data_IF_861987975513
#
_entry.id   IF_861987975513
#
_cell.length_a   1.000
_cell.length_b   1.000
_cell.length_c   1.000
_cell.angle_alpha   90.00
_cell.angle_beta   90.00
_cell.angle_gamma   90.00
#
_symmetry.space_group_name_H-M   'P 1'
#
loop_
_entity.id
_entity.type
_entity.pdbx_description
1 polymer ?
#
# COMPACT_ATOMS: atom_id res chain seq x y z
N UNK A 1 -5.85 -7.69 0.98
CA UNK A 1 -7.32 -7.33 0.66
C UNK A 1 -8.30 -6.98 1.60
N UNK A 2 -9.03 -5.71 2.05
CA UNK A 2 -9.40 -5.72 3.19
C UNK A 2 -10.87 -6.22 3.54
N UNK A 3 -10.77 -6.31 4.26
CA UNK A 3 -12.09 -6.54 5.16
C UNK A 3 -13.11 -5.50 4.90
N UNK A 4 -14.42 -5.76 4.02
CA UNK A 4 -15.12 -5.11 4.14
C UNK A 4 -15.63 -3.70 5.35
N UNK A 5 -15.38 -4.81 6.10
CA UNK A 5 -16.14 -4.17 7.73
C UNK A 5 -15.11 -3.10 7.87
N UNK A 6 -14.09 -2.85 7.75
CA UNK A 6 -13.07 -2.13 7.71
C UNK A 6 -12.42 -1.21 6.61
N UNK A 7 -13.48 -1.00 5.91
CA UNK A 7 -13.52 0.01 4.60
C UNK A 7 -13.48 0.96 5.14
N UNK A 8 -12.16 2.20 4.86
CA UNK A 8 -12.17 3.33 5.35
C UNK A 8 -13.13 4.51 4.73
N UNK A 9 -14.04 5.21 4.97
CA UNK A 9 -15.26 5.74 4.47
C UNK A 9 -15.26 7.21 4.12
N UNK A 10 -14.13 7.96 4.95
CA UNK A 10 -14.08 9.17 5.28
C UNK A 10 -12.59 9.70 4.66
N UNK A 11 -12.61 11.10 3.99
CA UNK A 11 -11.40 11.25 3.63
C UNK A 11 -10.26 11.38 4.78
N UNK A 12 -10.30 11.56 5.52
CA UNK A 12 -8.87 11.76 6.50
C UNK A 12 -8.73 10.40 7.24
N UNK A 13 -9.80 9.18 7.04
CA UNK A 13 -9.48 7.51 7.14
C UNK A 13 -8.73 7.07 6.43
N UNK A 14 -9.41 7.65 4.93
CA UNK A 14 -8.71 7.03 3.30
C UNK A 14 -6.74 7.64 3.59
N UNK A 15 -7.11 9.30 3.91
CA UNK A 15 -5.72 9.25 3.94
C UNK A 15 -4.64 8.57 5.16
N UNK A 16 -5.12 8.41 6.21
CA UNK A 16 -4.21 7.80 6.93
C UNK A 16 -4.47 6.11 6.62
N UNK A 17 -4.79 5.63 5.82
CA UNK A 17 -4.90 4.28 5.16
C UNK A 17 -3.62 4.53 4.47
N UNK A 18 -3.77 5.48 3.33
CA UNK A 18 -3.02 5.17 2.04
C UNK A 18 -1.26 5.74 2.78
N UNK A 19 -1.07 6.35 3.98
CA UNK A 19 -0.09 6.95 4.35
C UNK A 19 0.15 5.53 4.98
N UNK A 20 0.09 4.60 5.40
CA UNK A 20 0.58 3.93 5.91
C UNK A 20 0.78 2.54 5.11
N UNK A 21 -0.21 2.37 4.44
CA UNK A 21 0.54 1.54 2.96
C UNK A 21 1.16 2.13 2.36
N UNK A 22 1.63 3.47 1.47
CA UNK A 22 2.52 3.77 1.18
C UNK A 22 4.26 3.31 2.02
N UNK A 23 3.76 3.71 3.44
CA UNK A 23 4.97 3.56 4.61
C UNK A 23 5.39 2.17 4.19
N UNK A 24 4.50 1.08 4.57
CA UNK A 24 4.81 -0.34 4.15
C UNK A 24 5.64 -0.85 2.46
N UNK A 25 5.18 -0.29 1.92
CA UNK A 25 5.67 -0.48 0.66
C UNK A 25 7.09 0.28 0.57
N UNK A 26 7.15 1.39 1.03
CA UNK A 26 8.65 1.91 1.22
C UNK A 26 9.40 1.10 2.09
N UNK A 27 9.13 0.33 2.99
CA UNK A 27 10.01 -0.58 3.66
C UNK A 27 10.33 -1.58 3.24
N UNK A 28 9.29 -1.89 2.21
CA UNK A 28 9.64 -3.40 1.18
C UNK A 28 10.65 -3.23 -0.16
N UNK A 29 10.31 -2.22 -0.33
CA UNK A 29 11.29 -1.15 -1.42
C UNK A 29 12.81 -1.09 -1.01
N UNK A 30 12.80 -0.25 0.35
CA UNK A 30 14.31 -0.52 1.15
C UNK A 30 14.71 -1.66 1.09
N UNK A 31 14.34 -2.29 1.57
CA UNK A 31 14.68 -4.22 1.63
C UNK A 31 15.55 -4.66 0.47
N UNK A 32 14.44 -4.46 -0.82
CA UNK A 32 14.50 -5.05 -1.98
C UNK A 32 15.62 -4.17 -2.54
N UNK A 33 15.99 -2.89 -2.28
CA UNK A 33 17.08 -2.78 -2.82
C UNK A 33 18.16 -2.91 -2.17
N UNK A 34 18.09 -3.20 -0.61
CA UNK A 34 19.74 -3.42 0.25
C UNK A 34 20.08 -4.77 0.27
N UNK A 35 19.11 -5.76 -0.06
CA UNK A 35 19.44 -7.50 0.02
C UNK A 35 19.10 -8.05 -1.46
N UNK A 36 18.48 -7.56 -2.31
CA UNK A 36 18.12 -7.75 -3.26
C UNK A 36 16.56 -8.60 -4.11
N UNK A 37 16.10 -8.52 -4.79
CA UNK A 37 14.79 -9.31 -5.08
C UNK A 37 14.64 -10.27 -4.69
N UNK A 38 15.51 -10.91 -5.30
CA UNK A 38 15.08 -12.86 -4.77
C UNK A 38 15.97 -13.21 -3.31
N UNK A 39 15.91 -12.24 -2.51
CA UNK A 39 16.62 -12.72 -1.07
C UNK A 39 14.87 -12.62 -0.27
N UNK A 40 15.32 -13.66 0.86
CA UNK A 40 14.33 -13.09 1.97
C UNK A 40 14.87 -13.04 3.38
N UNK A 41 13.89 -12.44 4.15
CA UNK A 41 14.13 -12.04 5.73
C UNK A 41 14.25 -13.57 6.32
N UNK A 42 15.79 -13.66 6.74
CA UNK A 42 16.17 -14.91 7.56
C UNK A 42 15.67 -14.84 9.01
N UNK A 43 15.43 -14.08 9.24
CA UNK A 43 14.90 -13.55 10.80
C UNK A 43 13.57 -14.41 10.92
N UNK A 44 12.73 -14.66 9.39
CA UNK A 44 11.74 -14.95 9.77
C UNK A 44 11.38 -16.58 9.82
N UNK A 45 10.58 -17.33 10.30
CA UNK A 45 10.52 -18.95 10.24
C UNK A 45 10.24 -19.25 8.83
N UNK A 46 10.45 -20.36 8.34
CA UNK A 46 10.40 -20.83 6.84
C UNK A 46 9.23 -20.71 6.04
N UNK A 47 8.04 -20.54 7.25
CA UNK A 47 6.58 -20.74 6.31
C UNK A 47 6.31 -19.32 6.06
N UNK A 48 7.16 -18.63 6.60
CA UNK A 48 7.02 -17.16 6.82
C UNK A 48 7.55 -16.51 5.88
N UNK A 49 8.73 -17.25 5.11
CA UNK A 49 9.67 -16.16 4.12
C UNK A 49 9.00 -16.04 2.85
N UNK A 50 9.41 -15.32 1.96
CA UNK A 50 9.07 -14.73 1.39
C UNK A 50 9.79 -14.23 0.10
N UNK A 51 10.33 -14.10 -1.23
CA UNK A 51 11.37 -12.94 -1.64
C UNK A 51 10.69 -11.80 -1.63
N UNK A 52 11.56 -11.05 -1.30
CA UNK A 52 11.07 -9.86 -1.56
C UNK A 52 10.38 -8.74 -2.43
N UNK A 53 10.94 -9.26 -3.74
CA UNK A 53 10.04 -9.02 -4.88
C UNK A 53 8.64 -9.67 -4.64
N UNK A 54 8.35 -10.27 -4.22
CA UNK A 54 7.21 -11.14 -3.77
C UNK A 54 6.43 -9.92 -2.80
N UNK A 55 6.83 -9.78 -1.71
CA UNK A 55 6.54 -8.76 -0.44
C UNK A 55 6.15 -7.20 -1.44
N UNK A 56 7.39 -7.03 -2.06
CA UNK A 56 6.78 -5.69 -2.89
C UNK A 56 5.83 -5.85 -3.45
N UNK A 57 5.59 -6.45 -4.30
CA UNK A 57 4.20 -6.30 -5.19
C UNK A 57 3.61 -6.08 -4.60
N UNK A 58 2.88 -7.19 -3.54
CA UNK A 58 2.14 -7.20 -3.10
C UNK A 58 1.42 -5.55 -2.38
N UNK A 59 2.10 -5.23 -1.77
CA UNK A 59 2.57 -3.80 -0.80
C UNK A 59 2.23 -2.79 -1.88
N UNK A 60 2.88 -2.65 -3.15
CA UNK A 60 2.58 -1.88 -4.24
C UNK A 60 0.90 -2.04 -4.56
N UNK A 61 0.72 -3.45 -4.59
CA UNK A 61 -1.06 -3.34 -5.02
C UNK A 61 -1.84 -2.83 -3.84
N UNK A 62 -1.62 -3.33 -2.65
CA UNK A 62 -2.17 -2.04 -1.86
C UNK A 62 -2.04 -0.70 -1.78
N UNK A 63 -0.89 -0.13 -1.94
CA UNK A 63 -0.81 1.32 -2.50
C UNK A 63 -1.74 1.89 -3.57
N UNK A 64 -2.03 1.05 -4.76
CA UNK A 64 -3.32 1.30 -5.63
C UNK A 64 -4.32 1.52 -5.22
N UNK A 65 -4.41 -0.02 -4.40
CA UNK A 65 -5.71 0.32 -4.12
C UNK A 65 -6.48 1.67 -3.31
N UNK A 66 -5.46 1.73 -2.41
CA UNK A 66 -5.95 3.02 -1.15
C UNK A 66 -5.55 4.07 -2.51
N UNK A 67 -4.55 4.61 -2.83
CA UNK A 67 -4.28 5.72 -3.61
C UNK A 67 -5.58 5.93 -4.38
N UNK A 68 -6.18 4.75 -5.37
CA UNK A 68 -7.41 4.83 -6.21
C UNK A 68 -8.66 5.17 -5.60
N UNK A 69 -8.82 4.72 -4.61
CA UNK A 69 -9.81 5.01 -3.33
C UNK A 69 -9.91 6.49 -2.66
N UNK A 70 -8.58 6.31 -2.11
CA UNK A 70 -8.67 8.32 -1.71
C UNK A 70 -8.50 9.21 -3.32
N UNK A 71 -8.23 8.80 -4.17
CA UNK A 71 -8.41 10.07 -5.18
C UNK A 71 -10.21 10.15 -5.82
N UNK A 72 -10.80 8.97 -5.66
CA UNK A 72 -12.46 9.06 -5.59
C UNK A 72 -12.99 9.94 -5.02
N UNK A 73 -12.83 9.75 -3.07
CA UNK A 73 -12.80 10.51 -2.54
C UNK A 73 -12.58 12.28 -2.82
N UNK A 74 -11.62 11.98 -3.23
CA UNK A 74 -11.03 13.84 -3.10
C UNK A 74 -12.09 14.54 -4.89
N UNK A 75 -12.22 13.63 -5.25
CA UNK A 75 -12.80 14.36 -6.35
C UNK A 75 -14.31 14.33 -6.44
N UNK A 76 -15.06 13.31 -5.69
CA UNK A 76 -16.22 13.40 -5.69
C UNK A 76 -16.26 14.82 -4.59
N UNK A 77 -15.17 14.85 -3.64
CA UNK A 77 -15.96 16.21 -1.85
C UNK A 77 -15.26 17.13 -3.16
N UNK A 78 -14.35 17.43 -3.62
CA UNK A 78 -14.02 18.66 -4.29
C UNK A 78 -13.44 18.78 -5.70
N UNK A 79 -14.96 18.46 -6.18
CA UNK A 79 -14.61 18.04 -7.93
C UNK A 79 -13.62 19.65 -8.79
N UNK A 80 -13.88 20.27 -8.13
CA UNK A 80 -13.95 21.65 -8.93
C UNK A 80 -11.85 22.43 -8.31
N UNK A 81 -11.53 21.51 -7.58
CA UNK A 81 -9.96 21.48 -7.15
C UNK A 81 -8.51 20.59 -7.51
N UNK A 82 -9.54 19.53 -8.96
CA UNK A 82 -8.85 18.26 -8.49
C UNK A 82 -9.21 17.62 -9.88
N UNK A 83 -8.44 16.97 -11.15
CA UNK A 83 -8.98 16.25 -12.38
C UNK A 83 -9.33 15.17 -12.02
N UNK A 84 -10.57 14.65 -12.93
CA UNK A 84 -10.99 13.73 -12.49
C UNK A 84 -10.09 12.43 -12.61
N UNK A 85 -10.24 11.27 -11.62
CA UNK A 85 -9.17 10.42 -11.97
C UNK A 85 -8.54 9.26 -13.13
#
# INVERSE_FOLDING_TARGET
>A
MSDPRFLQKGFKEQLAHAVEEMGEALAAAGKTQRWGALSVNPLLPPEQQELNITWLDRELADVEEAVSRLRATIFETWPNAVRPA
#
